data_IF_951794710321
#
_entry.id   IF_951794710321
#
_cell.length_a   1.000
_cell.length_b   1.000
_cell.length_c   1.000
_cell.angle_alpha   90.00
_cell.angle_beta   90.00
_cell.angle_gamma   90.00
#
_symmetry.space_group_name_H-M   'P 1'
#
loop_
_entity.id
_entity.type
_entity.pdbx_description
1 polymer ?
#
# COMPACT_ATOMS: atom_id res chain seq x y z
N UNK A 1 25.27 -32.39 13.87
CA UNK A 1 26.23 -31.70 13.47
C UNK A 1 25.62 -29.87 12.95
N UNK A 2 25.53 -28.83 14.28
CA UNK A 2 24.74 -28.11 14.69
C UNK A 2 23.40 -27.67 13.51
N UNK A 3 22.48 -27.72 13.77
CA UNK A 3 21.54 -26.62 13.31
C UNK A 3 21.40 -24.85 13.87
N UNK A 4 22.52 -24.36 12.60
CA UNK A 4 22.41 -22.99 12.68
C UNK A 4 20.95 -22.03 13.32
N UNK A 5 20.70 -21.87 14.54
CA UNK A 5 19.26 -21.19 14.77
C UNK A 5 19.93 -19.68 14.95
N UNK A 6 20.32 -19.11 13.49
CA UNK A 6 20.26 -17.16 13.67
C UNK A 6 19.22 -17.14 14.50
N UNK A 7 19.35 -16.52 15.75
CA UNK A 7 18.40 -15.34 16.30
C UNK A 7 17.15 -14.62 15.34
N UNK A 8 16.27 -14.67 15.02
CA UNK A 8 15.58 -13.35 14.42
C UNK A 8 16.19 -12.87 14.28
N UNK A 9 16.35 -11.66 12.98
CA UNK A 9 16.83 -10.86 12.90
C UNK A 9 15.81 -9.50 13.63
N UNK A 10 16.39 -8.73 14.47
CA UNK A 10 15.22 -7.33 14.95
C UNK A 10 14.42 -6.58 14.53
N UNK A 11 14.36 -7.00 13.37
CA UNK A 11 13.99 -5.79 12.14
C UNK A 11 12.88 -6.94 11.54
N UNK A 12 12.62 -8.28 12.37
CA UNK A 12 11.49 -9.35 11.92
C UNK A 12 10.59 -9.00 13.03
N UNK A 13 10.77 -9.19 14.20
CA UNK A 13 10.10 -8.90 15.37
C UNK A 13 8.59 -8.48 14.72
N UNK A 14 7.27 -9.01 15.28
CA UNK A 14 6.17 -8.72 15.22
C UNK A 14 5.90 -7.14 16.07
N UNK A 15 6.46 -6.86 17.01
CA UNK A 15 6.33 -5.65 17.72
C UNK A 15 7.27 -4.64 17.02
N UNK A 16 8.27 -4.92 16.67
CA UNK A 16 8.95 -4.12 15.64
C UNK A 16 7.95 -3.75 14.38
N UNK A 17 7.85 -4.27 13.94
CA UNK A 17 7.16 -4.25 12.08
C UNK A 17 5.78 -3.58 12.52
N UNK A 18 5.11 -3.79 13.95
CA UNK A 18 4.04 -3.06 13.91
C UNK A 18 4.04 -1.68 15.00
N UNK A 19 4.89 -0.95 15.26
CA UNK A 19 5.78 -0.15 15.65
C UNK A 19 6.07 1.19 14.32
N UNK A 20 6.88 0.10 13.28
CA UNK A 20 7.67 1.05 12.32
C UNK A 20 6.43 1.15 11.08
N UNK A 21 5.53 -0.07 11.23
CA UNK A 21 4.40 0.22 10.32
C UNK A 21 3.34 1.61 11.28
N UNK A 22 2.80 1.62 12.70
CA UNK A 22 2.36 2.97 12.71
C UNK A 22 3.38 3.87 12.61
N UNK A 23 4.85 4.22 12.61
CA UNK A 23 5.54 4.98 12.35
C UNK A 23 5.47 5.64 10.51
N UNK A 24 5.71 4.63 10.04
CA UNK A 24 5.33 5.43 8.24
C UNK A 24 4.39 5.71 7.98
N UNK A 25 3.21 5.07 8.46
CA UNK A 25 1.56 5.66 8.40
C UNK A 25 1.44 7.09 9.55
N UNK A 26 1.84 6.75 10.54
CA UNK A 26 1.67 8.70 11.11
C UNK A 26 2.47 9.82 10.36
N UNK A 27 3.01 10.01 9.28
CA UNK A 27 3.73 10.49 8.83
C UNK A 27 2.74 11.45 7.60
N UNK A 28 2.77 12.73 7.56
CA UNK A 28 2.44 12.79 6.27
C UNK A 28 3.30 12.81 4.68
N UNK A 29 4.60 12.51 5.19
CA UNK A 29 5.33 12.10 4.25
C UNK A 29 4.71 11.07 3.18
N UNK A 30 5.65 10.70 1.76
CA UNK A 30 5.22 9.64 1.18
C UNK A 30 5.99 9.07 0.90
N UNK A 31 7.36 9.37 1.15
CA UNK A 31 8.62 8.74 0.86
C UNK A 31 9.06 7.37 1.53
N UNK A 32 8.40 7.42 2.74
CA UNK A 32 8.85 5.76 2.91
C UNK A 32 7.93 5.02 2.45
N UNK A 33 6.53 5.21 2.69
CA UNK A 33 5.56 4.23 1.55
C UNK A 33 5.94 4.02 0.01
N UNK A 34 6.48 4.88 -0.38
CA UNK A 34 7.15 5.07 -1.75
C UNK A 34 8.56 3.93 -1.66
N UNK A 35 9.76 4.36 -0.73
CA UNK A 35 10.05 3.26 -0.84
C UNK A 35 9.87 1.92 -0.43
N UNK A 36 9.04 1.72 0.20
CA UNK A 36 8.13 0.73 0.37
C UNK A 36 7.77 0.32 -0.69
N UNK A 37 6.70 0.48 -1.72
CA UNK A 37 6.19 -0.14 -2.97
C UNK A 37 7.59 -0.36 -3.74
N UNK A 38 8.47 0.66 -3.76
CA UNK A 38 9.45 0.17 -4.84
C UNK A 38 10.01 -1.05 -4.39
N UNK A 39 10.61 -1.12 -2.76
CA UNK A 39 11.10 -2.33 -2.80
C UNK A 39 10.11 -3.57 -2.93
N UNK A 40 8.39 -3.84 -2.85
CA UNK A 40 7.68 -4.81 -3.11
C UNK A 40 7.86 -4.81 -4.69
N UNK A 41 7.95 -3.68 -5.21
CA UNK A 41 7.89 -4.41 -6.71
C UNK A 41 8.77 -4.84 -7.56
N UNK A 42 10.44 -3.96 -7.03
CA UNK A 42 11.37 -3.99 -7.69
C UNK A 42 13.02 -5.36 -6.58
N UNK A 43 12.46 -5.27 -5.38
CA UNK A 43 13.34 -6.10 -5.18
C UNK A 43 13.64 -7.86 -5.03
N UNK A 44 14.87 -8.14 -5.19
CA UNK A 44 15.15 -9.59 -5.89
C UNK A 44 14.31 -10.48 -4.31
N UNK A 45 13.80 -11.40 -4.83
CA UNK A 45 12.59 -12.45 -3.88
C UNK A 45 13.23 -12.86 -2.51
N UNK A 46 14.63 -12.86 -2.45
CA UNK A 46 15.72 -12.94 -1.71
C UNK A 46 16.50 -11.72 -0.42
N UNK A 47 16.05 -11.02 -0.94
CA UNK A 47 16.92 -9.97 -0.02
C UNK A 47 15.90 -9.23 0.71
N UNK A 48 14.69 -9.12 0.70
CA UNK A 48 13.91 -7.97 2.04
C UNK A 48 12.38 -8.94 2.57
N UNK A 49 12.32 -9.50 3.23
CA UNK A 49 11.22 -10.57 3.49
C UNK A 49 10.62 -9.29 4.67
N UNK A 50 11.30 -8.56 4.93
CA UNK A 50 11.03 -7.66 6.21
C UNK A 50 10.11 -6.51 5.92
N UNK A 51 9.97 -6.26 4.22
CA UNK A 51 8.86 -5.50 3.44
C UNK A 51 7.73 -5.89 3.37
N UNK A 52 7.66 -7.21 2.75
CA UNK A 52 6.32 -7.78 2.91
C UNK A 52 5.65 -8.12 4.22
N UNK A 53 6.69 -8.38 5.15
CA UNK A 53 6.05 -8.73 6.43
C UNK A 53 5.30 -7.11 7.06
N UNK A 54 5.94 -6.20 6.78
CA UNK A 54 5.45 -4.69 7.12
C UNK A 54 4.03 -4.63 6.22
N UNK A 55 4.13 -4.74 5.32
CA UNK A 55 2.87 -4.70 4.15
C UNK A 55 1.68 -5.57 4.53
N UNK A 56 2.34 -6.97 4.83
CA UNK A 56 1.25 -7.79 5.91
C UNK A 56 0.64 -7.42 6.73
N UNK A 57 1.13 -6.59 8.02
CA UNK A 57 0.81 -5.69 8.94
C UNK A 57 0.29 -4.79 8.81
N UNK A 58 0.30 -3.36 7.60
CA UNK A 58 -0.23 -2.45 7.40
C UNK A 58 -1.51 -2.73 6.80
N UNK A 59 -1.96 -3.96 5.98
CA UNK A 59 -3.27 -4.43 5.49
C UNK A 59 -4.21 -5.15 6.72
N UNK A 60 -3.37 -5.38 7.28
CA UNK A 60 -4.37 -6.21 8.42
C UNK A 60 -4.21 -5.15 9.43
N UNK A 61 -3.67 -4.25 10.26
CA UNK A 61 -3.90 -3.21 11.05
C UNK A 61 -4.29 -2.15 10.66
N UNK A 62 -3.82 -1.83 9.80
CA UNK A 62 -4.39 -0.36 9.12
C UNK A 62 -4.83 -0.11 8.19
N UNK A 63 -5.48 -0.77 7.39
CA UNK A 63 -6.40 -0.99 6.22
C UNK A 63 -6.51 0.31 5.34
N UNK A 64 -7.36 0.98 6.26
CA UNK A 64 -8.02 2.39 5.70
C UNK A 64 -6.92 3.28 5.86
N UNK A 65 -5.94 3.63 6.55
CA UNK A 65 -4.35 4.41 6.15
C UNK A 65 -3.62 3.80 4.61
N UNK A 66 -3.43 2.33 5.06
CA UNK A 66 -2.76 1.94 3.75
C UNK A 66 -3.04 2.07 2.14
N UNK A 67 -4.78 1.75 2.36
CA UNK A 67 -5.50 2.40 1.07
C UNK A 67 -4.99 3.70 0.52
N UNK A 68 -5.71 5.29 1.56
CA UNK A 68 -5.11 6.11 1.77
C UNK A 68 -3.66 6.57 1.14
N UNK A 69 -2.72 5.92 1.93
CA UNK A 69 -1.15 6.08 1.69
C UNK A 69 -0.85 5.48 -0.06
N UNK A 70 -1.35 4.92 -0.06
CA UNK A 70 -1.55 3.81 -1.77
C UNK A 70 -1.44 5.00 -2.92
N UNK A 71 -2.61 5.31 -2.86
CA UNK A 71 -3.03 6.58 -3.70
C UNK A 71 -2.49 7.80 -3.39
N UNK A 72 -2.11 8.44 -2.40
CA UNK A 72 -1.34 9.25 -2.22
C UNK A 72 0.38 8.95 -3.47
N UNK A 73 0.99 8.10 -3.37
CA UNK A 73 1.51 7.21 -3.99
C UNK A 73 1.42 7.45 -5.36
N UNK A 74 0.70 6.83 -5.97
CA UNK A 74 0.22 6.74 -7.44
C UNK A 74 0.10 8.09 -7.74
N UNK A 75 -0.62 9.38 -6.93
CA UNK A 75 -0.99 10.66 -7.20
C UNK A 75 0.29 11.58 -7.47
N UNK A 76 1.55 11.12 -6.62
CA UNK A 76 2.88 11.64 -6.37
C UNK A 76 3.60 11.86 -7.45
N UNK A 77 3.74 12.93 -8.30
CA UNK A 77 4.32 13.65 -9.65
C UNK A 77 5.59 13.02 -9.52
N UNK A 78 6.52 13.09 -8.32
CA UNK A 78 7.98 12.36 -8.54
C UNK A 78 8.07 11.37 -8.45
N UNK A 79 7.07 9.95 -8.14
CA UNK A 79 7.40 8.70 -8.38
C UNK A 79 7.52 8.54 -9.79
N UNK A 80 8.42 7.47 -9.89
CA UNK A 80 8.83 6.55 -11.17
C UNK A 80 7.30 5.96 -11.83
N UNK A 81 6.82 6.11 -12.83
CA UNK A 81 5.73 5.69 -13.43
C UNK A 81 5.32 4.16 -13.04
N UNK A 82 6.43 3.17 -13.26
CA UNK A 82 6.19 1.84 -12.65
C UNK A 82 5.80 1.96 -11.03
N UNK A 83 6.19 2.51 -10.16
CA UNK A 83 6.24 2.91 -9.24
C UNK A 83 4.52 3.36 -8.26
N UNK A 84 4.18 4.33 -9.35
CA UNK A 84 2.83 4.11 -9.41
C UNK A 84 1.84 3.53 -9.82
N UNK A 85 2.22 2.94 -10.98
CA UNK A 85 1.16 1.04 -11.25
C UNK A 85 1.46 0.65 -10.53
N UNK A 86 2.56 0.18 -9.77
CA UNK A 86 2.52 -0.59 -8.63
C UNK A 86 1.70 -0.54 -7.75
N UNK A 87 1.92 0.16 -6.95
CA UNK A 87 0.28 1.36 -5.94
C UNK A 87 -0.45 1.14 -6.38
N UNK A 88 -0.92 1.51 -7.45
CA UNK A 88 -2.48 1.28 -7.70
C UNK A 88 -2.66 0.03 -7.69
N UNK A 89 -2.31 -0.95 -8.20
CA UNK A 89 -1.82 -2.48 -8.25
C UNK A 89 -2.19 -3.21 -6.74
N UNK A 90 -1.60 -2.61 -5.83
CA UNK A 90 -1.49 -2.99 -4.32
C UNK A 90 -2.68 -2.35 -3.87
N UNK A 91 -3.55 -1.01 -3.95
CA UNK A 91 -4.35 -0.70 -3.42
C UNK A 91 -5.34 -1.28 -4.57
N UNK A 92 -5.64 -1.88 -5.11
CA UNK A 92 -6.76 -2.72 -5.92
C UNK A 92 -6.90 -4.20 -5.38
N UNK A 93 -5.76 -4.83 -5.18
CA UNK A 93 -5.85 -5.98 -4.40
C UNK A 93 -6.20 -6.16 -2.91
N UNK A 94 -5.21 -4.67 -1.86
CA UNK A 94 -6.02 -4.47 -0.59
C UNK A 94 -7.59 -4.26 -1.25
N UNK A 95 -8.37 -3.75 -1.93
CA UNK A 95 -9.71 -3.54 -2.29
C UNK A 95 -10.16 -4.78 -2.30
N UNK A 96 -9.84 -5.49 -3.35
CA UNK A 96 -10.65 -7.07 -3.13
C UNK A 96 -10.18 -7.57 -2.34
N UNK A 97 -9.11 -7.72 -1.50
CA UNK A 97 -9.03 -8.51 -0.21
C UNK A 97 -9.83 -7.78 1.44
N UNK A 98 -10.37 -6.83 0.81
CA UNK A 98 -11.45 -6.16 1.87
C UNK A 98 -12.72 -6.69 1.95
N UNK A 99 -13.11 -6.36 0.22
CA UNK A 99 -14.31 -6.85 0.29
C UNK A 99 -14.53 -8.38 0.27
N UNK A 100 -13.28 -9.20 0.06
CA UNK A 100 -13.89 -10.62 0.52
C UNK A 100 -13.82 -10.96 1.73
N UNK A 101 -12.89 -10.46 2.27
CA UNK A 101 -13.37 -10.54 4.01
C UNK A 101 -14.28 -9.81 4.82
N UNK A 102 -15.18 -9.29 4.16
CA UNK A 102 -16.40 -8.50 4.53
C UNK A 102 -15.80 -7.36 5.46
N UNK A 103 -14.60 -6.74 5.18
CA UNK A 103 -13.83 -5.72 6.37
C UNK A 103 -13.94 -4.44 5.29
N UNK A 104 -15.32 -3.41 6.33
CA UNK A 104 -15.76 -2.33 5.49
C UNK A 104 -14.55 -0.91 6.01
N UNK A 105 -13.62 -0.34 5.02
CA UNK A 105 -13.11 0.94 5.56
C UNK A 105 -14.07 1.64 5.95
N UNK A 106 -13.41 2.53 7.09
CA UNK A 106 -14.14 3.99 7.72
C UNK A 106 -14.72 5.14 6.24
N UNK A 107 -16.02 5.52 6.59
CA UNK A 107 -16.52 6.71 6.07
C UNK A 107 -15.32 7.63 6.06
N UNK A 108 -14.36 8.07 7.01
CA UNK A 108 -13.78 9.17 6.75
C UNK A 108 -12.45 8.55 5.81
N UNK A 109 -11.86 7.52 5.59
CA UNK A 109 -11.24 6.91 4.97
C UNK A 109 -11.54 7.28 3.23
N UNK A 110 -13.07 6.41 3.32
CA UNK A 110 -14.06 6.54 2.12
C UNK A 110 -13.88 7.74 1.62
N UNK A 111 -14.24 8.79 2.23
CA UNK A 111 -14.13 10.36 1.72
C UNK A 111 -12.72 10.55 0.69
N UNK A 112 -11.61 10.48 1.82
CA UNK A 112 -10.44 10.62 1.11
C UNK A 112 -9.95 9.96 0.31
N UNK A 113 -10.43 8.89 0.08
CA UNK A 113 -9.98 8.22 -1.03
C UNK A 113 -10.88 8.59 -2.05
N UNK A 114 -12.26 8.88 -2.12
CA UNK A 114 -12.98 9.77 -3.21
C UNK A 114 -12.14 11.18 -3.59
N UNK A 115 -12.06 11.86 -2.63
CA UNK A 115 -11.63 12.88 -3.04
C UNK A 115 -10.10 12.74 -3.68
N UNK A 116 -8.93 12.04 -3.65
CA UNK A 116 -7.92 11.80 -4.41
C UNK A 116 -8.37 10.87 -5.54
N UNK A 117 -9.57 9.78 -5.65
CA UNK A 117 -9.59 9.30 -7.17
C UNK A 117 -9.59 10.33 -7.96
N UNK A 118 -11.15 11.31 -7.60
CA UNK A 118 -11.04 12.52 -8.12
C UNK A 118 -10.48 13.64 -8.69
N UNK A 119 -9.12 13.68 -8.13
CA UNK A 119 -8.17 14.98 -8.03
C UNK A 119 -7.47 13.82 -9.12
N UNK A 120 -7.09 12.41 -9.25
CA UNK A 120 -5.92 12.25 -10.15
C UNK A 120 -6.49 11.77 -11.52
N UNK A 121 -8.13 11.58 -11.60
CA UNK A 121 -8.99 11.87 -13.10
C UNK A 121 -8.82 13.27 -13.64
N UNK A 122 -8.66 14.39 -12.67
CA UNK A 122 -8.60 15.15 -13.10
C UNK A 122 -7.41 15.78 -13.77
N UNK A 123 -6.44 15.61 -12.49
CA UNK A 123 -5.07 16.15 -13.22
C UNK A 123 -3.81 15.56 -13.14
N UNK A 124 -4.10 14.27 -13.92
CA UNK A 124 -3.33 13.25 -14.05
C UNK A 124 -3.54 12.19 -15.20
N UNK A 125 -2.90 12.18 -16.17
CA UNK A 125 -2.72 11.57 -17.50
C UNK A 125 -2.55 10.19 -17.53
N UNK A 126 -4.10 9.19 -17.49
CA UNK A 126 -4.24 7.86 -16.89
C UNK A 126 -3.81 7.30 -17.87
N UNK A 127 -2.55 6.60 -17.54
CA UNK A 127 -1.82 5.36 -18.43
C UNK A 127 -3.33 3.99 -18.61
N UNK A 128 -3.05 3.71 -20.38
CA UNK A 128 -3.43 2.98 -20.36
C UNK A 128 -3.74 1.61 -19.24
N UNK A 129 -2.54 1.43 -18.86
CA UNK A 129 -2.10 0.39 -17.65
C UNK A 129 -2.94 0.29 -16.55
N UNK A 130 -3.49 1.71 -16.23
CA UNK A 130 -3.44 1.94 -14.83
C UNK A 130 -5.25 2.08 -14.84
N UNK A 131 -5.79 2.24 -16.07
CA UNK A 131 -7.07 2.57 -16.37
C UNK A 131 -8.44 1.20 -15.81
N UNK A 132 -7.71 0.24 -16.00
CA UNK A 132 -8.42 -0.89 -15.47
C UNK A 132 -8.11 -1.01 -14.14
N UNK A 133 -6.97 -1.09 -13.35
CA UNK A 133 -7.50 -0.85 -11.99
C UNK A 133 -7.89 0.04 -11.42
N UNK A 134 -7.94 1.21 -12.32
CA UNK A 134 -8.71 2.52 -11.38
C UNK A 134 -9.98 2.20 -11.49
N UNK A 135 -10.47 2.22 -13.12
CA UNK A 135 -11.78 2.03 -13.02
C UNK A 135 -12.09 0.85 -12.01
N UNK A 136 -11.62 -0.60 -11.68
CA UNK A 136 -12.25 -1.17 -10.29
C UNK A 136 -12.11 -0.50 -9.11
N UNK A 137 -10.99 -0.05 -8.77
CA UNK A 137 -11.15 0.65 -7.69
C UNK A 137 -12.05 2.17 -6.99
N UNK A 138 -12.37 2.29 -8.33
CA UNK A 138 -13.49 3.46 -8.19
C UNK A 138 -15.15 2.85 -8.28
N UNK A 139 -14.72 1.76 -8.52
CA UNK A 139 -16.01 0.98 -9.04
C UNK A 139 -16.29 0.33 -7.49
N UNK A 140 -15.35 0.01 -6.70
CA UNK A 140 -14.97 -0.66 -5.11
C UNK A 140 -15.97 0.46 -4.06
N UNK A 141 -14.79 1.52 -4.42
CA UNK A 141 -15.41 2.53 -3.73
C UNK A 141 -16.51 3.09 -3.47
N UNK A 142 -17.31 2.83 -4.65
CA UNK A 142 -18.65 3.77 -4.52
C UNK A 142 -19.61 2.62 -3.83
N UNK A 143 -19.28 1.43 -3.81
CA UNK A 143 -20.20 0.17 -3.46
C UNK A 143 -19.50 0.22 -1.60
N UNK A 144 -18.39 0.66 -1.61
CA UNK A 144 -18.20 0.69 0.28
C UNK A 144 -18.96 1.48 1.17
#
# INVERSE_FOLDING_TARGET
MASSSYPPSLTTSPLYVARKAKEILATHDVTEITKLVTTLGFAKETEDQSSDLLYKSFKKHFPNLLAVKLLQVYRFPESKTMVRSHSLSLLDSLLIDLEDSRIRLKTEALHDIKELLNSCLVQQEISDLDSKPLSRIISCVEKL
#
